data_IF_766685685402
#
_entry.id   IF_766685685402
#
_cell.length_a   1.000
_cell.length_b   1.000
_cell.length_c   1.000
_cell.angle_alpha   90.00
_cell.angle_beta   90.00
_cell.angle_gamma   90.00
#
_symmetry.space_group_name_H-M   'P 1'
#
loop_
_entity.id
_entity.type
_entity.pdbx_description
1 polymer ?
#
# COMPACT_ATOMS: atom_id res chain seq x y z
N UNK A 1 11.43 -6.17 3.19
CA UNK A 1 10.40 -6.04 2.60
C UNK A 1 9.24 -4.89 3.57
N UNK A 2 8.98 -3.68 3.00
CA UNK A 2 8.05 -3.21 3.78
C UNK A 2 6.92 -3.54 3.09
N UNK A 3 5.71 -4.22 4.47
CA UNK A 3 4.42 -4.27 3.76
C UNK A 3 3.59 -3.50 3.65
N UNK A 4 3.20 -3.30 2.57
CA UNK A 4 1.92 -2.05 2.59
C UNK A 4 0.66 -2.26 3.25
N UNK A 5 0.93 -2.13 4.65
CA UNK A 5 -0.10 -2.30 5.79
C UNK A 5 -1.42 -1.47 4.92
N UNK A 6 -2.62 -2.52 4.26
CA UNK A 6 -3.88 -1.45 4.05
C UNK A 6 -4.70 -1.25 5.45
N UNK A 7 -5.50 -0.31 5.05
CA UNK A 7 -6.56 0.32 6.12
C UNK A 7 -7.31 -0.96 7.42
N UNK A 8 -7.61 -1.64 6.50
CA UNK A 8 -8.59 -3.34 7.37
C UNK A 8 -7.31 -3.93 8.47
N UNK A 9 -6.47 -4.09 7.55
CA UNK A 9 -5.09 -4.31 8.29
C UNK A 9 -4.53 -3.68 9.41
N UNK A 10 -4.63 -2.17 9.66
CA UNK A 10 -4.71 -0.97 10.61
C UNK A 10 -5.56 -1.01 11.89
N UNK A 11 -6.78 -0.97 11.23
CA UNK A 11 -7.92 -1.30 11.76
C UNK A 11 -8.14 -2.42 12.95
N UNK A 12 -7.70 -4.27 12.48
CA UNK A 12 -7.34 -5.13 13.08
C UNK A 12 -6.38 -4.77 13.89
N UNK A 13 -5.25 -4.66 13.85
CA UNK A 13 -3.99 -4.18 14.75
C UNK A 13 -4.37 -3.81 16.47
N UNK A 14 -4.85 -1.90 15.55
CA UNK A 14 -5.39 -1.44 16.71
C UNK A 14 -6.67 -1.98 17.61
N UNK A 15 -7.78 -3.03 17.01
CA UNK A 15 -8.32 -3.28 17.63
C UNK A 15 -7.65 -4.55 18.38
N UNK A 16 -6.37 -5.30 18.24
CA UNK A 16 -5.78 -6.26 18.91
C UNK A 16 -4.98 -5.42 20.16
N UNK A 17 -4.54 -4.30 20.13
CA UNK A 17 -3.73 -3.60 21.15
C UNK A 17 -4.43 -2.78 21.74
N UNK A 18 -5.64 -2.07 21.34
CA UNK A 18 -6.75 -2.01 22.78
C UNK A 18 -6.76 -3.25 23.36
N UNK A 19 -7.18 -4.54 23.01
CA UNK A 19 -7.53 -5.45 23.82
C UNK A 19 -6.08 -5.87 24.91
N UNK A 20 -5.20 -6.25 24.20
CA UNK A 20 -3.82 -6.21 25.14
C UNK A 20 -3.70 -5.10 26.30
N UNK A 21 -4.03 -4.09 26.00
CA UNK A 21 -4.03 -2.84 27.08
C UNK A 21 -5.06 -2.76 27.48
N UNK A 22 -6.12 -3.77 27.82
CA UNK A 22 -7.38 -3.84 28.57
C UNK A 22 -8.07 -2.60 28.76
N UNK A 23 -8.12 -1.86 27.49
CA UNK A 23 -8.29 -0.71 27.33
C UNK A 23 -10.39 -1.19 27.26
N UNK A 24 -11.19 -0.39 27.83
CA UNK A 24 -12.92 -0.57 27.12
C UNK A 24 -12.81 0.66 26.10
N UNK A 25 -14.28 0.65 25.38
CA UNK A 25 -14.16 1.90 24.23
C UNK A 25 -14.39 3.23 24.73
N UNK A 26 -15.47 3.05 26.41
CA UNK A 26 -15.11 4.30 27.04
C UNK A 26 -14.19 4.89 27.31
N UNK A 27 -13.09 4.67 27.72
CA UNK A 27 -11.84 4.98 27.66
C UNK A 27 -10.95 5.37 26.86
N UNK A 28 -11.31 4.71 25.69
CA UNK A 28 -10.50 4.59 24.21
C UNK A 28 -11.38 5.79 23.92
N UNK A 29 -12.96 5.85 24.04
CA UNK A 29 -13.32 7.49 23.46
C UNK A 29 -12.68 8.91 23.95
N UNK A 30 -12.45 8.45 25.69
CA UNK A 30 -12.45 9.83 26.45
C UNK A 30 -10.72 10.20 26.17
N UNK A 31 -10.30 8.97 25.60
CA UNK A 31 -8.30 9.07 25.29
C UNK A 31 -8.21 9.93 23.61
N UNK A 32 -9.06 9.21 22.77
CA UNK A 32 -9.10 9.39 21.61
C UNK A 32 -10.02 10.69 20.94
N UNK A 33 -11.02 11.26 21.93
CA UNK A 33 -12.02 12.38 21.72
C UNK A 33 -12.79 11.61 20.44
N UNK A 34 -13.12 10.13 20.19
CA UNK A 34 -14.02 9.93 19.33
C UNK A 34 -14.67 9.10 19.84
N UNK A 35 -16.09 9.16 19.55
CA UNK A 35 -17.56 8.47 20.19
C UNK A 35 -17.39 7.14 19.96
N UNK A 36 -18.00 6.42 21.15
CA UNK A 36 -18.27 4.82 21.79
C UNK A 36 -18.68 4.14 20.15
N UNK A 37 -19.64 5.06 20.08
CA UNK A 37 -20.59 4.30 18.49
C UNK A 37 -19.33 4.53 17.13
N UNK A 38 -18.41 5.35 16.99
CA UNK A 38 -17.47 5.66 15.84
C UNK A 38 -16.40 4.31 16.23
N UNK A 39 -15.76 3.92 17.54
CA UNK A 39 -14.93 3.18 17.65
C UNK A 39 -15.57 1.80 17.66
N UNK A 40 -16.77 1.52 17.92
CA UNK A 40 -17.15 0.41 17.86
C UNK A 40 -17.30 -0.01 16.45
N UNK A 41 -17.57 1.15 15.50
CA UNK A 41 -17.91 0.68 14.00
C UNK A 41 -16.58 0.43 13.12
N UNK A 42 -15.49 1.64 13.64
CA UNK A 42 -14.51 1.64 13.58
C UNK A 42 -13.07 -0.18 13.79
N UNK A 43 -13.68 -0.03 14.80
CA UNK A 43 -12.41 -1.89 15.52
C UNK A 43 -13.73 -3.12 14.86
N UNK A 44 -14.53 -2.71 14.20
CA UNK A 44 -15.22 -4.43 13.91
C UNK A 44 -14.61 -4.60 12.81
N UNK A 45 -14.75 -6.19 12.62
CA UNK A 45 -13.95 -7.09 12.03
C UNK A 45 -14.34 -6.39 9.72
N UNK A 46 -15.24 -6.21 9.73
CA UNK A 46 -16.29 -5.53 8.23
C UNK A 46 -15.77 -4.46 8.38
N UNK A 47 -15.07 -2.98 9.19
CA UNK A 47 -14.96 -2.00 8.94
C UNK A 47 -14.54 -1.62 7.47
N UNK A 48 -15.73 -0.81 6.79
CA UNK A 48 -15.19 -0.18 5.68
C UNK A 48 -14.95 1.33 5.14
N UNK A 49 -15.42 1.84 6.34
CA UNK A 49 -14.66 3.49 6.21
C UNK A 49 -15.08 4.87 8.07
N UNK A 50 -13.26 3.95 8.13
CA UNK A 50 -12.80 4.82 9.20
C UNK A 50 -11.78 6.24 8.61
N UNK A 51 -12.60 7.54 9.16
CA UNK A 51 -12.08 8.37 8.60
C UNK A 51 -10.15 8.64 9.17
N UNK A 52 -9.33 9.38 8.03
CA UNK A 52 -7.71 8.80 8.87
C UNK A 52 -7.62 9.97 10.00
N UNK A 53 -8.88 10.39 10.21
CA UNK A 53 -8.57 11.46 11.32
C UNK A 53 -8.52 10.83 12.98
N UNK A 54 -9.84 9.69 12.63
CA UNK A 54 -10.21 8.99 13.88
C UNK A 54 -9.22 8.00 13.97
N UNK A 55 -8.80 7.35 12.67
CA UNK A 55 -7.54 6.63 12.77
C UNK A 55 -6.38 6.65 13.45
N UNK A 56 -6.21 8.01 13.11
CA UNK A 56 -4.77 8.60 14.16
C UNK A 56 -5.23 9.01 14.96
N UNK A 57 -6.31 9.19 15.62
CA UNK A 57 -6.12 9.91 16.73
C UNK A 57 -6.36 8.41 17.34
N UNK A 58 -7.06 7.34 17.61
CA UNK A 58 -7.42 6.24 18.37
C UNK A 58 -5.55 5.33 18.20
N UNK A 59 -4.98 5.65 17.13
CA UNK A 59 -3.44 5.20 17.17
C UNK A 59 -2.55 6.00 18.45
N UNK A 60 -2.93 7.32 18.54
CA UNK A 60 -2.40 7.85 19.32
C UNK A 60 -2.43 7.73 20.32
N UNK A 61 -4.01 7.08 20.55
CA UNK A 61 -4.43 7.17 22.58
C UNK A 61 -3.97 5.75 23.16
N UNK A 62 -3.61 4.53 21.93
CA UNK A 62 -3.34 3.50 21.89
C UNK A 62 -1.99 3.43 21.79
N UNK A 63 -1.32 4.18 21.72
CA UNK A 63 0.68 4.28 21.93
C UNK A 63 1.01 3.53 20.76
N UNK A 64 0.62 3.72 19.63
CA UNK A 64 0.50 3.16 17.89
C UNK A 64 1.47 4.71 17.30
N UNK A 65 2.45 4.86 16.79
CA UNK A 65 3.02 5.55 15.90
C UNK A 65 2.67 5.60 14.33
N UNK A 66 1.66 6.14 13.80
CA UNK A 66 1.62 5.62 12.81
C UNK A 66 2.79 7.15 11.39
N UNK A 67 3.27 6.17 10.62
CA UNK A 67 4.54 7.14 10.18
C UNK A 67 4.26 6.49 8.45
N UNK A 68 3.98 7.69 7.47
CA UNK A 68 4.39 7.93 6.16
C UNK A 68 5.89 7.33 5.86
N UNK A 69 6.14 6.35 5.19
CA UNK A 69 7.56 6.33 4.54
C UNK A 69 7.61 6.98 3.10
N UNK A 70 8.60 8.06 2.98
CA UNK A 70 8.59 8.91 2.04
C UNK A 70 10.21 8.55 1.13
N UNK A 71 10.25 7.84 0.24
CA UNK A 71 11.07 6.88 -0.39
C UNK A 71 11.80 8.64 -1.37
N UNK A 72 13.35 8.41 -1.88
CA UNK A 72 13.83 9.41 -2.72
C UNK A 72 13.50 9.51 -4.12
N UNK A 73 13.48 10.53 -4.45
CA UNK A 73 12.40 11.17 -5.49
C UNK A 73 13.23 10.10 -6.45
N UNK A 74 14.69 9.57 -6.47
CA UNK A 74 15.17 8.90 -7.15
C UNK A 74 14.23 6.91 -7.24
N UNK A 75 14.83 6.82 -5.69
CA UNK A 75 13.86 5.57 -5.84
C UNK A 75 12.90 5.55 -6.15
N UNK A 76 11.69 6.34 -5.91
CA UNK A 76 10.54 6.57 -6.16
C UNK A 76 10.26 6.27 -7.61
N UNK A 77 10.95 7.14 -8.15
CA UNK A 77 11.10 6.62 -9.68
C UNK A 77 11.63 5.71 -10.44
N UNK A 78 12.57 4.58 -9.95
CA UNK A 78 12.70 3.62 -10.10
C UNK A 78 11.80 2.03 -9.64
N UNK A 79 11.36 3.02 -8.73
CA UNK A 79 10.14 1.82 -7.98
C UNK A 79 9.17 2.03 -9.55
N UNK A 80 8.45 3.14 -9.69
CA UNK A 80 7.88 3.72 -11.00
C UNK A 80 7.78 2.76 -12.47
N UNK A 81 9.03 2.92 -12.90
CA UNK A 81 9.62 2.64 -14.03
C UNK A 81 9.52 1.05 -13.84
N UNK A 82 9.74 0.09 -12.51
CA UNK A 82 9.70 -0.86 -12.26
C UNK A 82 8.55 -1.75 -12.74
N UNK A 83 7.24 -0.97 -12.27
CA UNK A 83 6.24 -1.61 -12.08
C UNK A 83 5.48 -1.03 -13.46
N UNK A 84 5.89 0.27 -14.02
CA UNK A 84 5.38 0.13 -15.55
C UNK A 84 6.07 -0.85 -16.29
N UNK A 85 7.01 -1.21 -16.30
CA UNK A 85 7.80 -1.72 -17.15
C UNK A 85 6.95 -3.44 -17.11
N UNK A 86 6.89 -3.82 -15.99
CA UNK A 86 6.42 -5.21 -15.83
C UNK A 86 4.79 -5.27 -16.55
N UNK A 87 4.01 -3.83 -16.81
CA UNK A 87 2.92 -3.77 -16.75
C UNK A 87 3.21 -3.83 -18.48
N UNK A 88 3.64 -3.29 -19.20
CA UNK A 88 3.98 -3.21 -20.49
C UNK A 88 4.95 -4.52 -20.91
N UNK A 89 5.63 -5.06 -20.64
CA UNK A 89 6.23 -6.37 -21.02
C UNK A 89 4.74 -7.86 -20.77
N UNK A 90 3.97 -7.09 -19.54
CA UNK A 90 3.26 -8.35 -19.98
C UNK A 90 1.99 -7.82 -20.55
N UNK A 91 1.46 -6.84 -21.28
CA UNK A 91 0.69 -6.57 -22.22
C UNK A 91 1.24 -7.04 -23.70
N UNK A 92 2.65 -6.88 -23.71
CA UNK A 92 3.27 -7.48 -24.76
C UNK A 92 3.08 -9.11 -25.31
N UNK A 93 3.39 -9.93 -23.70
CA UNK A 93 2.97 -11.39 -23.74
C UNK A 93 1.77 -11.92 -23.69
N UNK A 94 1.01 -10.70 -23.29
CA UNK A 94 -0.41 -11.43 -23.68
C UNK A 94 -0.47 -11.44 -25.21
N UNK A 95 -0.20 -10.87 -25.84
CA UNK A 95 -0.37 -10.37 -27.71
C UNK A 95 0.26 -11.61 -27.95
N UNK A 96 1.41 -11.85 -27.64
CA UNK A 96 2.29 -12.79 -28.33
C UNK A 96 1.94 -13.73 -27.59
N UNK A 97 1.39 -14.43 -26.66
CA UNK A 97 0.94 -15.54 -26.54
C UNK A 97 -0.11 -16.28 -26.95
N UNK A 98 -0.69 -16.36 -27.48
CA UNK A 98 -1.74 -15.99 -28.99
C UNK A 98 -1.04 -16.95 -30.03
N UNK A 99 0.50 -16.40 -30.26
CA UNK A 99 1.03 -16.80 -30.78
C UNK A 99 2.45 -17.74 -31.06
N UNK A 100 2.42 -18.62 -30.15
CA UNK A 100 3.07 -19.81 -29.76
C UNK A 100 4.30 -19.65 -28.47
N UNK A 101 4.62 -20.71 -28.09
CA UNK A 101 5.68 -21.36 -27.51
C UNK A 101 6.73 -20.37 -26.27
N UNK A 102 5.94 -20.90 -24.89
CA UNK A 102 7.32 -20.62 -24.00
C UNK A 102 8.23 -19.86 -24.00
N UNK A 103 7.93 -18.27 -23.51
CA UNK A 103 8.72 -17.16 -23.53
C UNK A 103 9.50 -17.56 -21.99
N UNK A 104 10.74 -18.04 -22.64
CA UNK A 104 11.72 -18.09 -21.07
C UNK A 104 11.84 -17.31 -19.98
N UNK A 105 12.05 -17.13 -18.65
CA UNK A 105 11.94 -16.37 -17.66
C UNK A 105 12.72 -15.48 -17.71
N UNK A 106 14.28 -15.83 -17.92
CA UNK A 106 14.94 -14.79 -18.57
C UNK A 106 15.15 -13.97 -19.35
N UNK A 107 14.09 -14.52 -20.61
CA UNK A 107 13.97 -13.67 -21.54
C UNK A 107 13.17 -11.87 -21.16
N UNK A 108 11.86 -12.41 -20.81
CA UNK A 108 10.94 -11.77 -19.85
C UNK A 108 11.73 -10.86 -18.86
N UNK A 109 12.50 -11.06 -18.25
CA UNK A 109 12.97 -10.33 -17.37
C UNK A 109 14.11 -9.40 -18.15
N UNK A 110 14.80 -9.71 -18.87
CA UNK A 110 15.34 -8.88 -19.76
C UNK A 110 14.47 -7.85 -21.02
N UNK A 111 13.48 -8.07 -20.81
CA UNK A 111 12.62 -7.17 -21.11
C UNK A 111 12.02 -6.18 -20.22
N UNK A 112 12.12 -6.63 -19.14
CA UNK A 112 11.78 -5.84 -18.04
C UNK A 112 12.93 -4.62 -17.94
N UNK A 113 13.69 -5.50 -17.97
CA UNK A 113 14.43 -4.61 -17.49
C UNK A 113 15.66 -3.55 -18.37
N UNK A 114 15.55 -3.92 -19.76
CA UNK A 114 15.47 -3.15 -20.98
C UNK A 114 14.14 -1.51 -20.77
N UNK A 115 13.51 -2.13 -21.02
CA UNK A 115 12.21 -1.20 -20.55
C UNK A 115 12.42 -0.16 -19.68
N UNK A 116 12.65 -0.76 -18.02
CA UNK A 116 12.86 0.22 -17.15
C UNK A 116 14.03 1.45 -17.66
N UNK A 117 15.41 0.59 -18.39
CA UNK A 117 16.26 1.46 -18.21
C UNK A 117 16.20 2.49 -19.43
N UNK A 118 14.68 2.41 -20.35
CA UNK A 118 14.58 3.26 -21.20
C UNK A 118 13.23 4.23 -20.74
N UNK A 119 12.80 3.86 -19.62
CA UNK A 119 11.68 4.48 -18.84
C UNK A 119 12.58 6.03 -18.19
N UNK A 120 13.60 5.48 -17.42
CA UNK A 120 14.38 6.01 -16.87
C UNK A 120 15.48 7.58 -17.59
N UNK A 121 15.70 6.97 -18.54
CA UNK A 121 16.58 7.69 -19.68
C UNK A 121 15.69 8.44 -20.64
N UNK A 122 14.49 8.13 -20.56
CA UNK A 122 12.98 9.14 -21.87
C UNK A 122 12.85 9.87 -20.84
N UNK A 123 11.54 11.03 -21.38
CA UNK A 123 11.45 11.82 -21.01
C UNK A 123 10.44 11.71 -19.79
N UNK A 124 10.50 12.25 -18.46
CA UNK A 124 9.93 12.20 -17.18
C UNK A 124 8.45 12.05 -17.30
N UNK A 125 7.78 12.55 -18.27
CA UNK A 125 6.33 12.57 -18.44
C UNK A 125 5.65 11.15 -19.04
N UNK A 126 6.60 10.61 -20.00
CA UNK A 126 6.02 9.06 -20.19
C UNK A 126 6.24 8.04 -18.81
N UNK A 127 7.22 8.30 -17.53
CA UNK A 127 6.93 7.51 -16.53
C UNK A 127 5.73 7.52 -16.15
N UNK A 128 5.11 8.40 -16.02
CA UNK A 128 3.50 8.92 -15.38
C UNK A 128 2.74 8.70 -16.17
N UNK A 129 2.83 9.17 -17.43
CA UNK A 129 1.66 9.05 -18.61
C UNK A 129 0.67 7.24 -18.36
N UNK A 130 -0.42 7.29 -18.92
CA UNK A 130 -1.28 6.09 -18.51
C UNK A 130 -0.60 4.73 -19.31
#
# INVERSE_FOLDING_TARGET
>A
MPVTTNQPEILTTLRARRRELGMTFEILADRSGVSVSTLKRMLASTASDASMSDTLAVAQALGVTLSARMPSAEEFREEQAHAKARKLVRMVQGTSALESQGVDDDHIRRMIERTVRDLLNGPRRKLWAS
#
